data_IF_811949971332
#
_entry.id   IF_811949971332
#
_cell.length_a   1.000
_cell.length_b   1.000
_cell.length_c   1.000
_cell.angle_alpha   90.00
_cell.angle_beta   90.00
_cell.angle_gamma   90.00
#
_symmetry.space_group_name_H-M   'P 1'
#
loop_
_entity.id
_entity.type
_entity.pdbx_description
1 polymer ?
#
# COMPACT_ATOMS: atom_id res chain seq x y z
N UNK A 1 -39.68 6.72 34.01
CA UNK A 1 -39.83 5.25 33.51
C UNK A 1 -38.98 4.99 31.99
N UNK A 2 -38.36 3.72 32.24
CA UNK A 2 -36.86 3.44 31.47
C UNK A 2 -37.33 4.10 30.27
N UNK A 3 -36.00 4.29 29.78
CA UNK A 3 -35.12 4.30 28.20
C UNK A 3 -34.23 3.33 28.38
N UNK A 4 -34.65 1.87 27.47
CA UNK A 4 -34.10 1.06 27.51
C UNK A 4 -33.63 0.58 26.13
N UNK A 5 -32.41 0.29 25.27
CA UNK A 5 -31.57 -0.14 24.33
C UNK A 5 -29.70 0.20 24.52
N UNK A 6 -29.66 -0.55 25.62
CA UNK A 6 -28.83 -2.01 24.63
C UNK A 6 -28.28 -2.55 23.55
N UNK A 7 -26.99 -2.69 23.69
CA UNK A 7 -25.76 -3.17 24.50
C UNK A 7 -24.61 -2.81 23.80
N UNK A 8 -23.49 -1.60 24.18
CA UNK A 8 -22.28 -1.43 23.81
C UNK A 8 -21.19 -2.85 23.83
N UNK A 9 -21.56 -3.76 24.53
CA UNK A 9 -20.72 -5.25 24.36
C UNK A 9 -21.03 -5.80 23.36
N UNK A 10 -22.29 -5.84 22.90
CA UNK A 10 -22.51 -6.63 21.75
C UNK A 10 -21.58 -6.40 20.03
N UNK A 11 -20.94 -5.26 20.08
CA UNK A 11 -20.41 -4.63 19.12
C UNK A 11 -18.26 -4.99 18.98
N UNK A 12 -18.42 -5.99 20.23
CA UNK A 12 -16.94 -6.44 20.40
C UNK A 12 -17.76 -7.61 19.98
N UNK A 13 -18.35 -8.42 19.62
CA UNK A 13 -18.58 -9.86 19.30
C UNK A 13 -18.81 -9.98 17.63
N UNK A 14 -19.06 -8.62 16.43
CA UNK A 14 -17.93 -8.18 15.40
C UNK A 14 -17.20 -8.07 15.38
N UNK A 15 -15.78 -9.48 15.30
CA UNK A 15 -14.66 -8.85 14.86
C UNK A 15 -14.79 -7.75 13.88
N UNK A 16 -14.58 -5.78 14.04
CA UNK A 16 -14.12 -5.56 12.73
C UNK A 16 -13.14 -6.08 12.37
N UNK A 17 -13.59 -6.86 11.05
CA UNK A 17 -12.91 -7.19 9.88
C UNK A 17 -11.75 -6.14 9.88
N UNK A 18 -10.91 -6.07 10.82
CA UNK A 18 -9.74 -5.24 10.62
C UNK A 18 -9.23 -5.86 8.94
N UNK A 19 -9.83 -5.43 8.30
CA UNK A 19 -9.27 -5.56 6.71
C UNK A 19 -8.60 -3.96 6.45
N UNK A 20 -6.81 -4.61 6.79
CA UNK A 20 -6.22 -3.41 5.73
C UNK A 20 -6.57 -3.73 4.86
N UNK A 21 -6.91 -3.48 4.00
CA UNK A 21 -6.74 -3.15 2.65
C UNK A 21 -5.64 -2.08 1.86
N UNK A 22 -4.75 -3.01 2.38
CA UNK A 22 -3.69 -2.46 1.00
C UNK A 22 -3.76 -3.10 -0.17
N UNK A 23 -3.92 -1.95 -0.66
CA UNK A 23 -3.77 -1.79 -2.71
C UNK A 23 -2.76 -1.80 -2.99
N UNK A 24 -2.44 -2.60 -3.70
CA UNK A 24 -1.58 -2.84 -4.28
C UNK A 24 -1.34 -3.25 -6.50
N UNK A 25 -0.79 -2.85 -7.06
CA UNK A 25 -0.86 -3.59 -8.79
C UNK A 25 0.27 -3.56 -8.90
N UNK A 26 -0.25 -5.33 -9.81
CA UNK A 26 1.13 -6.16 -10.15
C UNK A 26 1.30 -6.01 -11.26
N UNK A 27 2.77 -5.78 -11.27
CA UNK A 27 2.89 -5.52 -13.09
C UNK A 27 3.88 -6.54 -13.72
N UNK A 28 3.39 -7.29 -14.76
CA UNK A 28 3.71 -8.50 -14.98
C UNK A 28 4.59 -8.72 -16.53
N UNK A 29 5.09 -9.87 -17.32
CA UNK A 29 5.13 -9.81 -18.71
C UNK A 29 5.44 -8.56 -19.22
N UNK A 30 5.32 -7.45 -20.40
CA UNK A 30 6.03 -6.99 -20.95
C UNK A 30 6.31 -5.36 -20.21
N UNK A 31 5.80 -5.98 -18.96
CA UNK A 31 6.08 -4.67 -18.14
C UNK A 31 7.26 -4.95 -17.24
N UNK A 32 7.72 -6.10 -17.12
CA UNK A 32 9.26 -6.64 -16.34
C UNK A 32 10.27 -5.63 -16.76
N UNK A 33 11.08 -5.38 -15.54
CA UNK A 33 11.29 -4.28 -15.82
C UNK A 33 12.70 -4.23 -14.47
N UNK A 34 14.09 -3.47 -14.45
CA UNK A 34 15.03 -3.51 -13.41
C UNK A 34 14.70 -3.11 -12.00
N UNK A 35 14.99 -3.10 -10.67
CA UNK A 35 14.70 -2.66 -9.87
C UNK A 35 14.09 -1.37 -9.78
N UNK A 36 15.60 -0.75 -10.34
CA UNK A 36 15.43 0.88 -10.10
C UNK A 36 14.25 1.48 -10.93
N UNK A 37 14.02 0.92 -12.26
CA UNK A 37 12.92 1.49 -13.41
C UNK A 37 11.70 1.29 -12.75
N UNK A 38 11.54 -0.04 -11.96
CA UNK A 38 10.08 -0.47 -11.03
C UNK A 38 10.19 0.24 -10.51
N UNK A 39 10.84 0.75 -9.34
CA UNK A 39 10.87 2.15 -8.40
C UNK A 39 10.50 3.21 -9.03
N UNK A 40 10.98 3.92 -9.76
CA UNK A 40 10.66 5.01 -10.68
C UNK A 40 9.12 5.05 -11.36
N UNK A 41 9.21 4.29 -11.77
CA UNK A 41 7.81 3.47 -12.52
C UNK A 41 6.58 3.82 -11.56
N UNK A 42 6.83 3.10 -10.46
CA UNK A 42 5.88 3.51 -9.09
C UNK A 42 5.47 4.68 -8.50
N UNK A 43 6.48 5.42 -8.70
CA UNK A 43 6.55 6.82 -7.93
C UNK A 43 5.78 7.95 -8.71
N UNK A 44 6.34 7.69 -10.37
CA UNK A 44 5.46 8.01 -11.52
C UNK A 44 4.13 8.09 -11.28
N UNK A 45 3.94 6.62 -10.84
CA UNK A 45 1.97 6.53 -11.53
C UNK A 45 1.61 6.21 -10.06
N UNK A 46 2.61 6.12 -9.15
CA UNK A 46 1.21 5.29 -7.91
C UNK A 46 2.59 5.95 -6.77
N UNK A 47 2.36 5.38 -5.68
CA UNK A 47 3.37 5.87 -4.13
C UNK A 47 4.44 5.54 -4.59
N UNK A 48 5.10 3.92 -3.99
CA UNK A 48 6.56 3.69 -4.27
C UNK A 48 6.09 1.85 -4.57
N UNK A 49 7.23 1.23 -4.76
CA UNK A 49 7.02 -0.54 -4.65
C UNK A 49 6.72 -0.74 -3.40
N UNK A 50 5.91 -1.81 -3.24
CA UNK A 50 5.48 -2.55 -1.81
C UNK A 50 6.61 -2.58 -0.67
N UNK A 51 6.13 -2.01 0.32
CA UNK A 51 7.11 -2.40 1.97
C UNK A 51 6.15 -3.03 2.72
N UNK A 52 6.80 -4.16 2.98
CA UNK A 52 6.11 -5.65 4.00
C UNK A 52 6.64 -4.89 5.25
N UNK A 53 5.24 -4.57 6.05
CA UNK A 53 5.86 -4.52 7.29
C UNK A 53 5.70 -5.79 8.62
N UNK A 54 5.15 -6.21 8.33
CA UNK A 54 5.13 -8.15 8.77
C UNK A 54 4.17 -8.74 7.99
N UNK A 55 3.57 -9.95 9.09
CA UNK A 55 3.63 -11.46 8.60
C UNK A 55 1.89 -10.89 7.25
N UNK A 56 1.72 -10.52 8.24
CA UNK A 56 -0.23 -10.06 7.91
C UNK A 56 -0.27 -9.38 6.58
N UNK A 57 0.56 -8.30 6.27
CA UNK A 57 0.86 -7.56 4.76
C UNK A 57 1.72 -8.61 3.93
N UNK A 58 2.66 -9.25 4.41
CA UNK A 58 2.93 -10.11 3.62
C UNK A 58 2.06 -11.63 2.72
N UNK A 59 0.97 -11.59 3.35
CA UNK A 59 -0.46 -12.38 3.46
C UNK A 59 -0.63 -11.78 2.34
N UNK A 60 -0.90 -10.20 1.94
CA UNK A 60 -2.25 -9.34 1.45
C UNK A 60 -1.13 -9.42 -0.12
N UNK A 61 -0.02 -9.11 -0.08
CA UNK A 61 0.80 -9.04 -1.49
C UNK A 61 1.14 -10.14 -1.76
N UNK A 62 0.01 -10.67 -2.47
CA UNK A 62 0.11 -12.10 -3.68
C UNK A 62 0.68 -11.81 -4.55
N UNK A 63 1.53 -12.11 -4.74
CA UNK A 63 2.55 -12.41 -6.58
C UNK A 63 3.98 -12.45 -6.56
N UNK A 64 4.68 -12.67 -7.54
CA UNK A 64 5.93 -12.73 -7.85
C UNK A 64 6.42 -11.21 -8.56
N UNK A 65 7.70 -10.53 -7.70
CA UNK A 65 8.55 -9.42 -8.13
C UNK A 65 8.91 -8.86 -7.37
N UNK A 66 9.48 -7.42 -7.83
CA UNK A 66 10.12 -6.55 -6.86
C UNK A 66 9.52 -6.35 -5.94
N UNK A 67 9.64 -5.89 -4.82
CA UNK A 67 9.49 -5.16 -3.59
C UNK A 67 10.19 -4.32 -3.39
N UNK A 68 10.13 -3.37 -2.99
CA UNK A 68 10.93 -2.30 -2.24
C UNK A 68 11.93 -1.97 -1.29
N UNK A 69 12.52 -3.53 -1.31
CA UNK A 69 13.40 -3.83 -0.45
C UNK A 69 14.93 -3.97 -0.86
N UNK A 70 15.60 -2.94 -0.24
CA UNK A 70 16.99 -2.85 -1.04
C UNK A 70 18.05 -2.66 -0.19
N UNK A 71 19.12 -3.21 -0.47
CA UNK A 71 20.76 -2.34 0.53
C UNK A 71 21.47 -1.65 -0.35
N UNK A 72 22.45 -0.89 0.18
CA UNK A 72 23.38 -0.68 -0.49
C UNK A 72 24.63 -1.62 -1.08
N UNK A 73 25.21 -2.02 -2.09
CA UNK A 73 25.97 -2.72 -1.99
C UNK A 73 27.19 -2.83 -1.23
N UNK A 74 27.86 -4.13 -0.56
CA UNK A 74 28.50 -4.04 0.33
C UNK A 74 27.92 -4.11 1.79
N UNK A 75 26.63 -3.69 2.05
CA UNK A 75 26.00 -3.06 3.65
C UNK A 75 25.70 -4.78 3.39
N UNK A 76 24.95 -4.70 4.97
CA UNK A 76 24.64 -6.05 5.66
C UNK A 76 22.80 -5.10 5.99
N UNK A 77 22.85 -3.81 5.66
CA UNK A 77 21.38 -3.17 6.42
C UNK A 77 20.53 -2.95 5.06
N UNK A 78 19.43 -3.47 5.34
CA UNK A 78 18.05 -3.60 4.14
C UNK A 78 17.41 -2.66 4.84
N UNK A 79 17.31 -1.92 3.69
CA UNK A 79 15.73 -0.53 3.76
C UNK A 79 14.52 -0.36 2.62
N UNK A 80 13.70 0.07 3.35
CA UNK A 80 12.97 0.07 2.05
C UNK A 80 12.86 1.14 1.19
N UNK A 81 12.45 1.53 0.28
CA UNK A 81 12.69 2.52 -0.89
C UNK A 81 11.46 3.77 -0.64
N UNK A 82 10.59 2.94 0.01
CA UNK A 82 9.44 3.87 0.82
C UNK A 82 10.57 4.49 1.88
N UNK A 83 10.89 6.04 1.77
CA UNK A 83 11.10 6.59 3.40
C UNK A 83 12.76 5.82 3.86
N UNK A 84 13.27 5.78 2.89
CA UNK A 84 14.37 4.82 3.83
C UNK A 84 14.59 3.90 4.88
N UNK A 85 13.19 3.86 5.13
CA UNK A 85 12.99 2.86 6.47
C UNK A 85 13.73 1.32 6.66
N UNK A 86 14.30 1.57 7.98
CA UNK A 86 15.41 0.07 8.15
C UNK A 86 14.45 -1.08 8.16
N UNK A 87 14.45 -1.94 7.73
CA UNK A 87 13.60 -2.96 7.37
C UNK A 87 13.87 -4.27 9.03
N UNK A 88 12.65 -3.58 9.71
CA UNK A 88 12.47 -4.46 11.26
C UNK A 88 11.78 -5.74 10.67
N UNK A 89 10.98 -6.25 9.97
CA UNK A 89 10.35 -7.48 9.65
C UNK A 89 10.77 -7.95 8.14
N UNK A 90 11.52 -9.12 8.41
CA UNK A 90 11.78 -10.22 7.05
C UNK A 90 11.16 -11.41 7.09
N UNK A 91 10.55 -11.78 6.08
CA UNK A 91 10.28 -12.97 5.59
C UNK A 91 11.29 -13.71 4.47
N UNK A 92 12.48 -13.92 4.76
CA UNK A 92 13.53 -14.19 3.59
C UNK A 92 13.55 -15.69 3.66
N UNK A 93 13.71 -16.40 2.33
CA UNK A 93 13.58 -17.74 1.92
C UNK A 93 15.10 -17.94 2.84
N UNK A 94 14.69 -19.70 2.49
CA UNK A 94 15.86 -20.44 3.26
C UNK A 94 17.35 -20.36 2.35
N UNK A 95 18.65 -19.88 3.13
CA UNK A 95 19.54 -19.36 2.08
C UNK A 95 19.79 -17.69 1.97
N UNK A 96 18.53 -17.01 2.34
CA UNK A 96 18.38 -15.79 2.01
C UNK A 96 19.12 -14.91 3.55
N UNK A 97 19.61 -13.21 3.19
CA UNK A 97 19.96 -13.26 1.53
C UNK A 97 21.11 -13.39 1.37
N UNK A 98 21.20 -13.65 -0.11
CA UNK A 98 22.27 -13.88 -0.70
C UNK A 98 23.77 -12.33 -0.32
N UNK A 99 24.98 -12.35 -0.31
CA UNK A 99 25.77 -11.30 0.17
C UNK A 99 25.80 -10.58 -1.61
N UNK A 100 25.94 -11.10 -3.14
CA UNK A 100 25.93 -9.98 -4.35
C UNK A 100 25.06 -9.78 -4.88
N UNK A 101 23.36 -9.70 -4.27
CA UNK A 101 22.85 -9.04 -4.76
C UNK A 101 22.04 -8.65 -3.42
N UNK A 102 21.53 -7.14 -4.42
CA UNK A 102 21.22 -5.73 -3.22
C UNK A 102 19.88 -5.39 -3.43
N UNK A 103 19.06 -6.00 -4.17
CA UNK A 103 17.18 -5.80 -4.43
C UNK A 103 16.44 -7.34 -4.25
N UNK A 104 15.64 -7.09 -3.15
CA UNK A 104 14.89 -8.34 -3.45
C UNK A 104 13.44 -8.37 -3.53
N UNK A 105 12.78 -9.47 -4.21
CA UNK A 105 11.66 -9.73 -4.84
C UNK A 105 10.88 -10.73 -4.08
N UNK A 106 9.71 -10.74 -3.47
CA UNK A 106 8.99 -11.66 -3.32
C UNK A 106 8.72 -13.12 -4.19
N UNK A 107 8.36 -14.00 -4.25
CA UNK A 107 8.85 -15.16 -4.54
C UNK A 107 7.38 -16.11 -3.54
N UNK A 108 6.31 -15.99 -3.75
CA UNK A 108 5.19 -16.41 -3.36
C UNK A 108 5.21 -15.80 -1.91
N UNK A 109 5.21 -16.48 -0.90
CA UNK A 109 5.47 -16.15 0.40
C UNK A 109 6.22 -15.50 0.97
N UNK A 110 7.65 -16.00 0.48
CA UNK A 110 9.03 -15.50 1.01
C UNK A 110 9.59 -14.35 0.07
N UNK A 111 10.59 -14.03 0.49
CA UNK A 111 11.62 -13.25 -0.32
C UNK A 111 13.00 -13.53 -0.47
N UNK A 112 13.25 -12.88 -1.79
CA UNK A 112 14.96 -13.69 -2.12
C UNK A 112 15.40 -12.54 -2.39
N UNK A 113 16.70 -12.55 -3.03
CA UNK A 113 17.81 -11.26 -3.40
C UNK A 113 18.10 -11.77 -4.82
N UNK A 114 17.96 -10.86 -5.52
CA UNK A 114 18.84 -10.73 -7.17
C UNK A 114 19.30 -9.74 -7.27
N UNK A 115 20.07 -9.93 -8.60
CA UNK A 115 21.17 -8.42 -8.99
C UNK A 115 19.63 -7.53 -9.37
N UNK A 116 20.08 -5.84 -8.97
CA UNK A 116 18.99 -5.15 -9.54
C UNK A 116 19.03 -4.79 -10.70
N UNK A 117 19.38 -5.46 -11.53
CA UNK A 117 19.08 -4.98 -13.27
C UNK A 117 18.68 -6.17 -14.07
N UNK A 118 18.20 -7.31 -12.76
CA UNK A 118 17.49 -8.17 -13.72
C UNK A 118 15.89 -7.58 -13.83
N UNK A 119 15.58 -7.95 -15.05
CA UNK A 119 14.19 -8.01 -15.21
C UNK A 119 13.02 -8.45 -14.12
N UNK A 120 12.48 -8.13 -13.28
CA UNK A 120 11.05 -9.04 -12.54
C UNK A 120 10.01 -8.25 -12.59
N UNK A 121 8.52 -8.63 -12.60
CA UNK A 121 7.40 -8.10 -12.48
C UNK A 121 7.34 -7.53 -10.90
N UNK A 122 6.89 -6.45 -10.91
CA UNK A 122 7.24 -5.94 -9.33
C UNK A 122 5.55 -5.20 -8.84
N UNK A 123 5.81 -4.89 -7.85
CA UNK A 123 4.15 -4.76 -7.02
C UNK A 123 4.60 -3.24 -6.57
N UNK A 124 3.68 -1.65 -6.84
CA UNK A 124 3.39 -0.71 -5.87
C UNK A 124 2.12 -0.75 -5.40
N UNK A 125 2.20 -0.14 -4.37
CA UNK A 125 1.13 0.59 -3.81
C UNK A 125 0.70 1.51 -3.96
N UNK A 126 -0.43 1.23 -4.44
CA UNK A 126 -1.68 2.40 -5.28
C UNK A 126 -1.33 3.86 -4.44
N UNK A 127 -1.88 4.89 -5.00
CA UNK A 127 -1.51 6.16 -4.41
C UNK A 127 -3.05 6.47 -3.52
N UNK A 128 -2.81 7.47 -2.76
CA UNK A 128 -4.19 7.69 -1.65
C UNK A 128 -5.03 8.29 -2.52
N UNK A 129 -6.28 8.78 -2.97
CA UNK A 129 -7.10 9.07 -3.21
C UNK A 129 -8.09 10.43 -2.74
N UNK A 130 -7.12 11.59 -2.23
CA UNK A 130 -7.64 12.80 -1.95
C UNK A 130 -9.24 12.76 -2.09
N UNK A 131 -10.05 13.05 -0.99
CA UNK A 131 -11.70 13.70 -1.33
C UNK A 131 -11.86 15.06 -0.74
N UNK A 132 -12.34 15.48 -1.36
CA UNK A 132 -12.66 17.14 -1.34
C UNK A 132 -14.19 17.44 -0.17
N UNK A 133 -14.60 16.59 -0.29
CA UNK A 133 -16.21 16.47 0.01
C UNK A 133 -16.42 15.96 1.04
N UNK A 134 -17.45 17.20 2.19
CA UNK A 134 -17.64 16.88 3.56
C UNK A 134 -18.37 16.43 3.29
N UNK A 135 -18.24 14.63 4.07
CA UNK A 135 -18.91 13.73 4.93
C UNK A 135 -18.63 13.42 6.26
N UNK A 136 -19.60 12.72 6.98
CA UNK A 136 -19.81 12.20 8.05
C UNK A 136 -18.69 10.53 7.71
N UNK A 137 -18.39 9.92 8.85
CA UNK A 137 -17.39 9.28 8.55
C UNK A 137 -17.69 7.84 7.90
N UNK A 138 -19.48 7.55 8.11
CA UNK A 138 -19.74 6.27 7.99
C UNK A 138 -20.21 6.91 5.89
N UNK A 139 -20.80 8.01 5.73
CA UNK A 139 -20.99 8.64 4.49
C UNK A 139 -19.30 8.26 3.27
N UNK A 140 -18.41 8.83 4.11
CA UNK A 140 -16.87 8.47 3.37
C UNK A 140 -16.64 7.23 3.52
N UNK A 141 -16.88 6.13 4.43
CA UNK A 141 -16.51 5.19 4.09
C UNK A 141 -17.43 4.29 2.50
N UNK A 142 -18.59 5.18 2.87
CA UNK A 142 -19.51 4.55 1.39
C UNK A 142 -18.83 4.83 0.30
N UNK A 143 -18.32 6.06 0.34
CA UNK A 143 -18.21 6.96 -0.67
C UNK A 143 -16.76 6.02 -1.00
N UNK A 144 -15.57 5.67 -0.44
CA UNK A 144 -14.57 5.56 -0.76
C UNK A 144 -15.03 4.13 -1.39
N UNK A 145 -15.76 2.92 -0.74
CA UNK A 145 -15.79 1.52 -1.51
C UNK A 145 -16.97 1.80 -2.75
N UNK A 146 -17.66 3.23 -3.31
CA UNK A 146 -18.28 3.45 -3.81
C UNK A 146 -17.49 3.80 -5.03
N UNK A 147 -16.22 4.06 -5.47
CA UNK A 147 -15.46 4.80 -6.25
C UNK A 147 -14.91 3.55 -7.22
N UNK A 148 -15.59 2.64 -7.39
CA UNK A 148 -15.35 1.52 -8.48
C UNK A 148 -15.87 1.78 -9.62
N UNK A 149 -14.26 2.53 -10.18
CA UNK A 149 -14.13 3.45 -11.40
C UNK A 149 -13.02 2.99 -11.89
N UNK A 150 -12.53 1.79 -12.22
CA UNK A 150 -11.50 1.41 -13.35
C UNK A 150 -12.36 2.17 -14.66
N UNK A 151 -11.31 3.40 -15.44
CA UNK A 151 -11.49 3.77 -16.57
C UNK A 151 -11.77 2.41 -17.81
N UNK A 152 -13.10 2.34 -18.44
CA UNK A 152 -13.60 1.48 -19.12
C UNK A 152 -13.04 1.24 -20.21
N UNK A 153 -11.62 2.23 -20.62
CA UNK A 153 -10.85 1.92 -22.07
C UNK A 153 -9.22 1.36 -21.77
N UNK A 154 -9.26 0.05 -20.49
CA UNK A 154 -7.72 -0.34 -19.97
C UNK A 154 -8.61 -1.81 -20.02
N UNK A 155 -8.43 -2.65 -21.06
CA UNK A 155 -8.50 -3.98 -21.08
C UNK A 155 -8.28 -5.38 -20.05
N UNK A 156 -7.71 -4.62 -19.22
CA UNK A 156 -7.26 -5.17 -18.40
C UNK A 156 -8.07 -5.12 -17.15
N UNK A 157 -9.17 -4.30 -16.75
CA UNK A 157 -10.38 -3.67 -15.82
C UNK A 157 -10.91 -4.81 -15.58
N UNK A 158 -11.17 -6.14 -16.22
CA UNK A 158 -12.24 -7.30 -16.03
C UNK A 158 -12.04 -8.34 -15.27
N UNK A 159 -10.69 -7.79 -14.85
CA UNK A 159 -9.72 -8.73 -13.83
C UNK A 159 -9.77 -8.48 -12.63
N UNK A 160 -9.76 -7.19 -12.49
CA UNK A 160 -9.18 -6.40 -11.25
C UNK A 160 -10.59 -5.92 -10.37
N UNK A 161 -11.23 -6.33 -9.21
CA UNK A 161 -12.00 -5.76 -8.39
C UNK A 161 -11.81 -4.44 -7.53
N UNK A 162 -11.48 -3.16 -8.10
CA UNK A 162 -10.69 -2.03 -7.44
C UNK A 162 -11.53 -1.43 -6.67
N UNK A 163 -12.04 -2.21 -5.35
CA UNK A 163 -12.67 -1.62 -3.96
C UNK A 163 -11.87 -0.56 -3.28
N UNK A 164 -12.25 0.59 -3.51
CA UNK A 164 -11.36 1.50 -2.85
C UNK A 164 -11.88 1.60 -1.34
N UNK A 165 -11.20 2.07 -0.37
CA UNK A 165 -11.14 2.39 1.43
C UNK A 165 -10.97 3.13 1.78
N UNK A 166 -11.85 3.20 3.25
CA UNK A 166 -10.84 4.71 3.95
C UNK A 166 -9.13 4.40 4.29
N UNK A 167 -8.45 4.97 3.93
CA UNK A 167 -6.95 5.38 4.40
C UNK A 167 -6.67 4.83 5.53
N UNK A 168 -5.89 3.78 5.81
CA UNK A 168 -5.45 2.87 6.95
C UNK A 168 -3.72 3.31 7.21
N UNK A 169 -3.88 4.51 8.46
CA UNK A 169 -2.87 4.91 8.75
C UNK A 169 -2.33 4.39 9.93
N UNK A 170 -0.74 3.73 9.53
CA UNK A 170 -0.33 2.48 10.43
C UNK A 170 1.05 2.93 11.03
N UNK A 171 1.93 4.10 9.90
CA UNK A 171 3.43 4.41 10.35
C UNK A 171 3.16 5.80 10.28
N UNK A 172 4.23 6.44 11.12
CA UNK A 172 4.37 7.75 10.56
C UNK A 172 4.41 8.77 9.77
N UNK A 173 4.92 7.07 8.80
CA UNK A 173 5.55 8.09 7.27
C UNK A 173 4.09 7.80 6.71
N UNK A 174 3.47 7.00 7.30
CA UNK A 174 1.93 7.08 6.34
C UNK A 174 1.23 8.22 7.00
N UNK A 175 1.42 8.91 7.98
CA UNK A 175 0.76 10.04 8.62
C UNK A 175 1.49 10.88 7.90
N UNK A 176 2.72 11.14 7.84
CA UNK A 176 3.13 12.33 7.14
C UNK A 176 2.85 12.52 5.35
N UNK A 177 2.90 11.23 4.87
CA UNK A 177 2.75 11.18 3.70
C UNK A 177 0.28 11.65 3.69
N UNK A 178 -0.35 11.33 4.34
CA UNK A 178 -1.41 11.51 4.43
C UNK A 178 -1.56 12.89 4.46
N UNK A 179 -0.94 13.42 5.44
CA UNK A 179 -0.68 15.16 5.72
C UNK A 179 -0.68 15.96 4.70
N UNK A 180 0.55 15.52 3.98
CA UNK A 180 1.15 16.08 3.11
C UNK A 180 0.10 16.17 1.74
N UNK A 181 -0.65 14.79 1.38
CA UNK A 181 -1.60 14.98 0.44
C UNK A 181 -3.05 15.03 0.74
N UNK A 182 -3.20 15.58 2.25
CA UNK A 182 -4.21 16.65 2.58
C UNK A 182 -4.16 18.04 2.37
N UNK A 183 -2.70 18.35 2.91
CA UNK A 183 -2.36 19.64 2.07
C UNK A 183 -2.69 20.06 1.07
N UNK A 184 -2.09 19.31 0.02
CA UNK A 184 -2.43 19.80 -1.34
C UNK A 184 -4.11 20.23 -1.77
N UNK A 185 -4.78 19.90 -0.71
CA UNK A 185 -6.21 20.65 -1.05
C UNK A 185 -6.47 22.15 -0.68
N UNK A 186 -5.17 22.86 0.22
CA UNK A 186 -5.30 24.33 0.60
C UNK A 186 -5.49 24.91 -0.65
N UNK A 187 -6.49 24.97 -1.41
CA UNK A 187 -7.32 25.81 -1.86
C UNK A 187 -8.14 26.99 -1.24
N UNK A 188 -8.38 27.97 -1.29
CA UNK A 188 -8.65 29.29 -0.33
C UNK A 188 -10.02 28.95 0.40
N UNK A 189 -10.82 28.00 0.07
CA UNK A 189 -11.62 27.76 1.16
C UNK A 189 -11.37 27.29 2.24
N UNK A 190 -12.39 27.57 3.45
CA UNK A 190 -11.61 27.03 4.58
C UNK A 190 -12.02 25.95 4.97
N UNK A 191 -11.35 24.81 4.42
CA UNK A 191 -11.75 23.31 4.73
C UNK A 191 -11.48 22.88 5.88
N UNK A 192 -12.11 22.72 6.89
CA UNK A 192 -11.67 22.53 8.55
C UNK A 192 -11.32 21.09 8.22
N UNK A 193 -9.68 20.79 9.04
CA UNK A 193 -9.12 19.20 9.11
C UNK A 193 -10.14 18.55 9.44
N UNK A 194 -11.16 18.29 9.62
CA UNK A 194 -12.04 17.76 10.09
C UNK A 194 -13.29 17.08 8.86
N UNK A 195 -13.40 17.45 7.63
CA UNK A 195 -14.08 17.18 6.49
C UNK A 195 -13.40 16.43 5.40
N UNK A 196 -11.81 16.38 5.52
CA UNK A 196 -11.15 15.26 4.21
C UNK A 196 -11.24 14.33 4.52
N UNK A 197 -10.99 13.43 3.58
CA UNK A 197 -10.89 11.73 3.59
C UNK A 197 -9.83 11.37 2.58
N UNK A 198 -8.90 10.61 3.12
CA UNK A 198 -8.38 10.06 2.25
C UNK A 198 -8.70 8.15 1.82
N UNK A 199 -9.46 8.15 0.27
CA UNK A 199 -9.50 6.94 -0.23
C UNK A 199 -7.94 6.54 -0.67
#
# INVERSE_FOLDING_TARGET
MRKLCIFIPLLLLLSPAYGYLLRFTLYTGSKMTTWENAQAFCREHHTDLVTIRNEQENGIFSGYGWIGLYRKSGSSIWKWSTGDELANYTNWDANEPQTDTDCAYKSSDKWRTNRCDVNHSFMCYDDLILVKENKTWEEALVHCRSLDGGNTEDPASSYWNYSYDLATLITPYDHTYAREKVQEATTDEVVQLSTLYLC
#
